data_IF_791593499667
#
_entry.id   IF_791593499667
#
_cell.length_a   1.000
_cell.length_b   1.000
_cell.length_c   1.000
_cell.angle_alpha   90.00
_cell.angle_beta   90.00
_cell.angle_gamma   90.00
#
_symmetry.space_group_name_H-M   'P 1'
#
loop_
_entity.id
_entity.type
_entity.pdbx_description
1 polymer ?
#
# COMPACT_ATOMS: atom_id res chain seq x y z
N UNK A 1 18.62 -4.53 23.95
CA UNK A 1 17.85 -4.15 22.88
C UNK A 1 19.01 -3.44 21.73
N UNK A 2 19.92 -2.98 22.79
CA UNK A 2 21.26 -1.58 21.94
C UNK A 2 22.41 -2.35 20.86
N UNK A 3 22.76 -3.61 21.23
CA UNK A 3 23.41 -4.32 20.57
C UNK A 3 22.91 -4.65 19.18
N UNK A 4 21.79 -5.01 19.19
CA UNK A 4 20.83 -4.88 17.68
C UNK A 4 21.07 -3.75 16.93
N UNK A 5 20.37 -2.50 17.80
CA UNK A 5 20.75 -1.45 17.51
C UNK A 5 22.41 -1.08 16.40
N UNK A 6 23.03 -0.79 17.05
CA UNK A 6 24.86 -1.03 16.76
C UNK A 6 25.00 -1.87 15.13
N UNK A 7 24.46 -2.95 15.62
CA UNK A 7 24.53 -3.54 14.28
C UNK A 7 23.58 -3.49 13.20
N UNK A 8 22.59 -2.73 13.00
CA UNK A 8 21.72 -2.34 12.14
C UNK A 8 22.33 -1.35 11.46
N UNK A 9 22.79 -0.30 11.91
CA UNK A 9 23.55 1.18 11.84
C UNK A 9 24.57 0.33 10.62
N UNK A 10 25.55 -0.36 11.23
CA UNK A 10 26.81 -0.68 10.52
C UNK A 10 26.19 -1.22 9.45
N UNK A 11 25.34 -2.45 9.38
CA UNK A 11 24.88 -3.45 8.54
C UNK A 11 24.47 -1.92 7.47
N UNK A 12 23.33 -0.79 7.47
CA UNK A 12 23.44 0.21 6.66
C UNK A 12 24.34 1.09 6.24
N UNK A 13 25.59 1.04 6.76
CA UNK A 13 26.65 1.70 6.29
C UNK A 13 27.66 1.22 5.68
N UNK A 14 27.65 -0.47 6.01
CA UNK A 14 28.14 -0.99 4.45
C UNK A 14 27.41 -1.45 3.47
N UNK A 15 26.40 -1.54 3.42
CA UNK A 15 25.08 -1.09 2.22
C UNK A 15 25.61 -0.03 1.53
N UNK A 16 25.36 1.42 1.96
CA UNK A 16 25.26 2.72 1.27
C UNK A 16 26.56 2.40 1.15
N UNK A 17 28.26 2.51 2.15
CA UNK A 17 29.01 2.10 1.05
C UNK A 17 29.47 1.71 -0.12
N UNK A 18 28.98 -0.12 -0.33
CA UNK A 18 28.66 -0.73 -1.30
C UNK A 18 28.40 -0.37 -2.49
N UNK A 19 26.76 0.55 -2.38
CA UNK A 19 25.93 1.01 -2.87
C UNK A 19 26.73 2.45 -3.98
N UNK A 20 27.32 3.18 -3.21
CA UNK A 20 28.00 4.31 -4.03
C UNK A 20 29.06 3.69 -4.62
N UNK A 21 30.19 2.73 -4.10
CA UNK A 21 31.57 2.63 -5.53
C UNK A 21 30.89 1.39 -6.68
N UNK A 22 29.32 1.30 -6.40
CA UNK A 22 28.96 0.80 -7.31
C UNK A 22 28.58 1.35 -8.72
N UNK A 23 27.34 2.74 -7.84
CA UNK A 23 27.55 3.98 -8.59
C UNK A 23 28.83 4.66 -9.04
N UNK A 24 29.90 4.77 -8.00
CA UNK A 24 31.36 5.59 -9.00
C UNK A 24 31.44 4.39 -10.08
N UNK A 25 31.22 3.04 -10.37
CA UNK A 25 31.53 2.07 -11.23
C UNK A 25 32.66 1.87 -11.32
N UNK A 26 32.60 1.84 -9.40
CA UNK A 26 33.94 0.80 -9.17
C UNK A 26 33.79 -0.83 -8.75
N UNK A 27 33.51 -0.97 -9.33
CA UNK A 27 33.20 -2.98 -9.22
C UNK A 27 33.78 -3.64 -9.12
N UNK A 28 35.23 -3.61 -9.34
CA UNK A 28 35.76 -4.36 -8.36
C UNK A 28 35.96 -4.04 -6.72
N UNK A 29 36.15 -2.88 -6.61
CA UNK A 29 36.09 -3.03 -4.89
C UNK A 29 34.88 -3.45 -4.75
N UNK A 30 33.67 -2.59 -5.11
CA UNK A 30 32.64 -3.35 -4.49
C UNK A 30 32.59 -4.86 -4.12
N UNK A 31 32.77 -6.01 -5.21
CA UNK A 31 32.57 -7.19 -5.34
C UNK A 31 33.90 -7.45 -4.24
N UNK A 32 34.86 -6.91 -3.66
CA UNK A 32 36.01 -7.33 -2.66
C UNK A 32 35.04 -6.95 -1.58
N UNK A 33 34.62 -6.09 -1.07
CA UNK A 33 33.79 -5.76 0.47
C UNK A 33 32.35 -6.43 0.08
N UNK A 34 31.77 -7.22 -0.71
CA UNK A 34 30.74 -8.18 -0.79
C UNK A 34 30.82 -9.22 -0.40
N UNK A 35 32.03 -9.84 -1.09
CA UNK A 35 32.22 -11.46 -0.88
C UNK A 35 32.38 -11.81 0.67
N UNK A 36 33.13 -11.25 1.29
CA UNK A 36 32.96 -11.83 2.93
C UNK A 36 31.67 -11.99 3.56
N UNK A 37 30.84 -10.47 2.86
CA UNK A 37 29.13 -10.31 3.30
C UNK A 37 28.49 -11.79 2.99
N UNK A 38 28.78 -11.68 2.06
CA UNK A 38 27.77 -12.62 1.05
C UNK A 38 28.21 -14.18 1.54
N UNK A 39 29.48 -14.85 1.94
CA UNK A 39 30.26 -15.80 2.83
C UNK A 39 29.41 -16.08 4.38
N UNK A 40 29.60 -15.20 4.77
CA UNK A 40 28.71 -15.15 6.13
C UNK A 40 27.21 -15.20 5.95
N UNK A 41 26.43 -14.61 5.27
CA UNK A 41 24.99 -15.21 4.88
C UNK A 41 25.13 -16.84 4.34
N UNK A 42 24.42 -17.98 5.00
CA UNK A 42 24.63 -19.14 3.87
C UNK A 42 23.63 -19.24 2.73
N UNK A 43 23.54 -18.43 2.31
CA UNK A 43 22.62 -18.17 0.90
C UNK A 43 23.06 -18.73 -0.30
N UNK A 44 23.69 -19.97 -0.74
CA UNK A 44 24.45 -20.54 -1.87
C UNK A 44 24.25 -20.03 -2.97
N UNK A 45 22.39 -19.75 -3.46
CA UNK A 45 22.56 -18.58 -4.56
C UNK A 45 23.00 -17.19 -4.32
N UNK A 46 23.06 -16.27 -3.56
CA UNK A 46 23.99 -15.33 -3.60
C UNK A 46 25.08 -15.33 -4.02
N UNK A 47 25.73 -16.13 -3.53
CA UNK A 47 27.22 -16.85 -3.74
C UNK A 47 27.55 -17.56 -4.96
N UNK A 48 26.95 -17.99 -6.00
CA UNK A 48 27.00 -18.48 -7.21
C UNK A 48 26.58 -17.12 -7.96
N UNK A 49 25.77 -16.41 -7.56
CA UNK A 49 25.82 -15.04 -8.62
C UNK A 49 26.95 -13.91 -8.61
N UNK A 50 27.82 -13.97 -7.57
CA UNK A 50 29.07 -13.12 -6.85
C UNK A 50 29.83 -13.75 -7.53
N UNK A 51 30.11 -14.92 -7.79
CA UNK A 51 31.36 -15.93 -8.18
C UNK A 51 30.89 -15.86 -10.07
N UNK A 52 29.67 -15.54 -10.51
CA UNK A 52 29.13 -15.58 -11.96
C UNK A 52 29.88 -14.19 -12.51
N UNK A 53 29.19 -13.01 -11.14
CA UNK A 53 29.66 -11.64 -11.71
C UNK A 53 31.21 -11.45 -11.61
N UNK A 54 31.96 -12.22 -10.73
CA UNK A 54 33.41 -11.71 -10.48
C UNK A 54 34.23 -12.65 -12.15
N UNK A 55 33.68 -13.68 -12.14
CA UNK A 55 34.19 -14.55 -13.50
C UNK A 55 34.00 -13.86 -14.66
N UNK A 56 32.71 -13.23 -14.69
CA UNK A 56 32.26 -12.45 -16.25
C UNK A 56 33.49 -11.12 -16.14
N UNK A 57 33.38 -10.35 -15.12
CA UNK A 57 33.95 -9.50 -14.71
C UNK A 57 35.76 -9.39 -15.00
N UNK A 58 36.17 -10.28 -14.49
CA UNK A 58 37.68 -10.74 -15.32
C UNK A 58 37.85 -11.18 -16.35
N UNK A 59 36.90 -11.66 -16.90
CA UNK A 59 36.96 -12.77 -18.35
C UNK A 59 36.99 -11.23 -19.24
N UNK A 60 35.89 -10.54 -19.03
CA UNK A 60 35.47 -8.75 -19.85
C UNK A 60 37.20 -8.49 -19.66
N UNK A 61 37.60 -8.08 -18.55
CA UNK A 61 39.22 -7.32 -18.68
C UNK A 61 40.22 -7.73 -19.32
N UNK A 62 40.40 -9.61 -19.46
CA UNK A 62 40.92 -10.37 -20.23
C UNK A 62 40.84 -10.40 -21.61
N UNK A 63 39.74 -10.14 -22.16
CA UNK A 63 39.47 -9.85 -23.54
C UNK A 63 39.73 -8.24 -23.98
N UNK A 64 39.89 -7.37 -22.80
CA UNK A 64 39.91 -6.22 -23.61
C UNK A 64 41.55 -5.73 -23.57
N UNK A 65 42.66 -6.40 -22.44
CA UNK A 65 43.40 -6.81 -22.29
C UNK A 65 43.93 -6.96 -23.64
N UNK A 66 43.79 -8.28 -24.85
CA UNK A 66 43.92 -8.76 -25.75
C UNK A 66 44.04 -7.85 -26.91
N UNK A 67 42.87 -6.48 -26.62
CA UNK A 67 42.54 -6.00 -27.81
C UNK A 67 41.51 -6.15 -28.51
N UNK A 68 41.22 -6.93 -28.46
CA UNK A 68 39.32 -7.65 -28.83
C UNK A 68 38.31 -6.48 -28.82
N UNK A 69 37.73 -5.69 -29.94
CA UNK A 69 37.12 -4.73 -30.06
C UNK A 69 35.23 -5.53 -29.86
N UNK A 70 34.59 -5.33 -28.56
CA UNK A 70 33.50 -6.00 -28.09
C UNK A 70 32.29 -4.60 -28.19
N UNK A 71 31.63 -4.75 -28.87
CA UNK A 71 30.68 -4.07 -29.23
C UNK A 71 29.75 -3.55 -27.59
N UNK A 72 29.46 -5.18 -27.39
CA UNK A 72 28.08 -4.94 -25.96
C UNK A 72 29.16 -4.98 -24.76
N UNK A 73 30.58 -4.68 -24.76
CA UNK A 73 31.33 -4.25 -23.60
C UNK A 73 30.35 -3.60 -22.10
N UNK A 74 29.57 -2.01 -22.96
CA UNK A 74 29.05 -1.35 -21.90
C UNK A 74 28.26 -1.73 -21.29
N UNK A 75 27.31 -2.79 -22.34
CA UNK A 75 25.88 -3.42 -22.08
C UNK A 75 26.40 -3.92 -20.49
N UNK A 76 27.15 -5.10 -21.31
CA UNK A 76 27.45 -6.18 -20.09
C UNK A 76 28.34 -5.57 -19.17
N UNK A 77 28.84 -5.06 -19.03
CA UNK A 77 29.28 -3.91 -18.06
C UNK A 77 28.20 -2.84 -16.88
N UNK A 78 27.04 -2.47 -17.71
CA UNK A 78 25.85 -2.19 -16.83
C UNK A 78 24.90 -3.28 -16.00
N UNK A 79 24.99 -4.04 -17.01
CA UNK A 79 24.63 -5.28 -16.06
C UNK A 79 25.15 -6.16 -14.75
N UNK A 80 26.68 -6.06 -14.81
CA UNK A 80 26.75 -6.50 -13.87
C UNK A 80 26.95 -5.59 -12.86
N UNK A 81 27.14 -4.33 -13.09
CA UNK A 81 26.88 -3.64 -11.97
C UNK A 81 26.20 -3.31 -11.77
N UNK A 82 24.21 -3.25 -12.25
CA UNK A 82 22.90 -3.27 -11.73
C UNK A 82 22.76 -5.44 -11.13
N UNK A 83 23.05 -6.25 -11.29
CA UNK A 83 23.48 -7.65 -10.67
C UNK A 83 23.86 -7.23 -9.26
N UNK A 84 25.32 -6.76 -9.41
CA UNK A 84 26.08 -6.70 -7.96
C UNK A 84 25.30 -5.49 -6.95
N UNK A 85 24.55 -4.31 -7.37
CA UNK A 85 23.73 -3.90 -6.95
C UNK A 85 22.87 -4.44 -5.84
N UNK A 86 22.15 -5.66 -6.68
CA UNK A 86 20.66 -5.97 -5.96
C UNK A 86 21.28 -7.24 -4.99
N UNK A 87 22.01 -7.91 -5.39
CA UNK A 87 22.64 -8.82 -4.32
C UNK A 87 23.33 -8.06 -3.46
N UNK A 88 23.77 -6.43 -3.23
CA UNK A 88 23.75 -5.81 -1.95
C UNK A 88 22.65 -5.32 -1.60
N UNK A 89 21.55 -5.41 -2.00
CA UNK A 89 20.28 -5.13 -1.51
C UNK A 89 19.69 -6.15 -0.94
N UNK A 90 19.87 -7.41 -1.21
CA UNK A 90 19.11 -8.63 -0.69
C UNK A 90 19.99 -8.84 0.54
N UNK A 91 21.42 -8.68 0.35
CA UNK A 91 22.30 -9.16 1.34
C UNK A 91 22.08 -8.17 2.78
N UNK A 92 21.50 -7.09 2.60
CA UNK A 92 21.30 -6.23 3.85
C UNK A 92 19.91 -7.08 4.33
N UNK A 93 18.82 -7.39 3.14
CA UNK A 93 17.66 -7.60 3.99
C UNK A 93 17.99 -9.00 4.69
N UNK A 94 18.96 -10.36 4.15
CA UNK A 94 18.99 -11.01 4.82
C UNK A 94 19.64 -11.03 6.56
N UNK A 95 20.51 -9.82 6.40
CA UNK A 95 21.50 -9.67 7.85
C UNK A 95 20.08 -9.17 8.76
N UNK A 96 19.81 -7.97 8.35
CA UNK A 96 18.62 -7.18 9.00
C UNK A 96 17.20 -8.23 9.57
N UNK A 97 16.84 -9.05 8.57
CA UNK A 97 16.12 -10.49 8.83
C UNK A 97 16.90 -11.20 10.12
N UNK A 98 18.15 -11.74 9.91
CA UNK A 98 18.97 -12.72 11.10
C UNK A 98 18.98 -11.64 12.47
N UNK A 99 18.48 -10.54 12.35
CA UNK A 99 19.03 -9.62 13.90
C UNK A 99 17.54 -8.96 14.09
N UNK A 100 16.40 -9.54 13.19
CA UNK A 100 15.02 -9.42 13.27
C UNK A 100 15.13 -8.09 13.75
N UNK A 101 15.24 -6.71 13.35
CA UNK A 101 15.29 -5.79 13.75
C UNK A 101 14.17 -5.02 13.85
N UNK A 102 13.04 -5.17 13.19
CA UNK A 102 11.48 -4.85 12.96
C UNK A 102 10.71 -5.70 13.00
N UNK A 103 9.17 -4.94 12.89
CA UNK A 103 8.34 -5.74 12.51
C UNK A 103 8.48 -6.56 10.76
N UNK A 104 8.89 -5.99 10.36
CA UNK A 104 8.90 -6.61 8.33
C UNK A 104 9.81 -7.95 8.73
N UNK A 105 11.42 -7.68 9.16
CA UNK A 105 12.12 -8.52 9.16
C UNK A 105 12.19 -9.80 9.88
N UNK A 106 11.36 -9.86 11.19
CA UNK A 106 10.77 -10.56 12.08
C UNK A 106 9.49 -11.67 10.93
N UNK A 107 8.81 -11.23 10.52
CA UNK A 107 7.81 -11.35 9.70
C UNK A 107 8.48 -12.69 8.37
N UNK A 108 9.61 -11.52 7.84
CA UNK A 108 10.60 -12.41 7.06
C UNK A 108 11.35 -13.61 7.47
N UNK A 109 12.07 -13.66 8.64
CA UNK A 109 12.77 -14.58 9.40
C UNK A 109 11.47 -15.44 9.73
N UNK A 110 10.49 -15.78 10.10
CA UNK A 110 9.57 -16.38 10.55
C UNK A 110 8.88 -17.23 9.22
N UNK A 111 9.00 -16.21 8.04
CA UNK A 111 8.00 -16.74 6.89
C UNK A 111 9.69 -17.74 5.88
N UNK A 112 10.45 -17.31 5.92
CA UNK A 112 11.80 -18.35 5.58
C UNK A 112 11.89 -19.55 6.05
N UNK A 113 11.66 -19.79 7.90
CA UNK A 113 11.30 -21.38 8.62
C UNK A 113 10.14 -21.71 8.06
N UNK A 114 9.25 -21.03 7.57
CA UNK A 114 7.52 -22.31 7.12
C UNK A 114 7.91 -23.45 6.12
N UNK A 115 8.92 -23.10 5.66
CA UNK A 115 9.02 -24.09 4.43
C UNK A 115 7.92 -24.19 3.59
N UNK A 116 7.09 -22.79 3.45
CA UNK A 116 6.43 -22.80 2.31
C UNK A 116 6.57 -23.15 1.06
N UNK A 117 6.50 -24.36 0.26
CA UNK A 117 5.86 -24.31 -0.52
C UNK A 117 5.38 -23.82 -1.78
N UNK A 118 4.70 -23.03 -1.96
CA UNK A 118 4.03 -22.05 -2.35
C UNK A 118 4.61 -21.17 -2.88
N UNK A 119 4.16 -21.15 -4.46
CA UNK A 119 4.63 -20.23 -5.73
C UNK A 119 3.63 -19.17 -6.06
N UNK A 120 3.74 -18.60 -7.21
CA UNK A 120 2.40 -17.84 -7.31
C UNK A 120 1.95 -18.51 -7.99
N UNK A 121 1.79 -19.26 -8.96
CA UNK A 121 1.46 -19.71 -9.68
C UNK A 121 0.39 -20.65 -8.89
N UNK A 122 0.57 -21.72 -7.77
CA UNK A 122 -0.34 -22.33 -7.01
C UNK A 122 -1.20 -21.25 -6.62
N UNK A 123 -0.71 -20.15 -6.14
CA UNK A 123 -1.77 -19.32 -5.29
C UNK A 123 -3.12 -18.59 -6.30
N UNK A 124 -2.44 -18.63 -7.62
CA UNK A 124 -3.19 -17.91 -9.16
C UNK A 124 -4.06 -19.37 -9.30
N UNK A 125 -4.03 -20.69 -9.12
CA UNK A 125 -4.83 -21.70 -9.50
C UNK A 125 -5.42 -21.34 -8.42
N UNK A 126 -5.22 -21.46 -6.92
CA UNK A 126 -6.46 -21.29 -5.83
C UNK A 126 -7.54 -20.31 -6.16
N UNK A 127 -6.64 -19.14 -6.43
CA UNK A 127 -7.88 -17.85 -6.58
C UNK A 127 -8.69 -17.94 -7.92
N UNK A 128 -8.30 -18.90 -9.14
CA UNK A 128 -9.06 -19.26 -10.38
C UNK A 128 -9.86 -19.80 -10.36
N UNK A 129 -9.72 -21.34 -8.90
CA UNK A 129 -10.44 -22.61 -8.54
C UNK A 129 -11.21 -21.57 -7.48
N UNK A 130 -11.11 -20.93 -7.02
CA UNK A 130 -12.41 -19.95 -6.06
C UNK A 130 -13.17 -19.31 -6.83
N UNK A 131 -12.88 -18.33 -7.99
CA UNK A 131 -13.85 -17.77 -8.66
C UNK A 131 -14.76 -19.13 -9.61
N UNK A 132 -14.15 -20.00 -10.22
CA UNK A 132 -15.28 -21.09 -10.73
C UNK A 132 -16.23 -21.17 -9.28
N UNK A 133 -16.12 -21.85 -7.93
CA UNK A 133 -16.97 -21.86 -7.21
C UNK A 133 -17.73 -20.89 -6.75
N UNK A 134 -17.21 -20.03 -6.45
CA UNK A 134 -18.21 -19.28 -6.17
C UNK A 134 -19.26 -18.65 -7.00
N UNK A 135 -19.06 -18.66 -8.02
CA UNK A 135 -20.21 -18.51 -9.10
C UNK A 135 -20.97 -20.12 -9.15
N UNK A 136 -20.86 -21.31 -9.04
CA UNK A 136 -21.61 -22.64 -8.70
C UNK A 136 -22.73 -22.35 -7.38
N UNK A 137 -21.76 -21.18 -6.47
CA UNK A 137 -22.61 -21.24 -5.28
C UNK A 137 -23.31 -20.61 -4.65
N UNK A 138 -24.66 -19.85 -5.88
CA UNK A 138 -25.42 -18.96 -6.27
C UNK A 138 -26.63 -19.55 -5.84
N UNK A 139 -27.01 -20.65 -4.92
CA UNK A 139 -28.36 -21.51 -4.65
C UNK A 139 -27.85 -22.22 -3.24
N UNK A 140 -28.64 -21.38 -2.24
CA UNK A 140 -29.02 -21.82 -1.30
C UNK A 140 -28.58 -22.17 0.43
N UNK A 141 -27.34 -21.99 0.68
CA UNK A 141 -26.88 -21.66 1.78
C UNK A 141 -26.03 -21.01 2.31
N UNK A 142 -26.19 -20.33 3.26
CA UNK A 142 -25.57 -18.85 3.84
C UNK A 142 -24.54 -19.54 4.90
N UNK A 143 -23.73 -20.55 5.30
CA UNK A 143 -22.71 -21.05 6.20
C UNK A 143 -21.92 -21.20 5.01
N UNK A 144 -21.97 -22.13 3.88
CA UNK A 144 -21.29 -22.94 2.99
C UNK A 144 -20.36 -21.12 2.58
N UNK A 145 -21.32 -20.57 2.18
CA UNK A 145 -20.57 -19.39 1.60
C UNK A 145 -20.20 -18.20 2.21
N UNK A 146 -19.99 -18.17 3.59
CA UNK A 146 -19.04 -18.04 4.39
C UNK A 146 -17.91 -18.38 4.56
N UNK A 147 -17.87 -19.54 4.36
CA UNK A 147 -16.53 -20.40 4.91
C UNK A 147 -15.74 -19.66 3.76
N UNK A 148 -16.51 -19.81 2.14
CA UNK A 148 -15.88 -19.78 1.01
C UNK A 148 -15.10 -18.48 0.83
N UNK A 149 -15.86 -17.17 1.41
CA UNK A 149 -15.58 -16.16 1.55
C UNK A 149 -13.89 -15.99 2.26
N UNK A 150 -14.17 -16.11 3.63
CA UNK A 150 -12.87 -16.45 4.54
C UNK A 150 -12.00 -17.41 3.51
N UNK A 151 -11.94 -18.27 2.57
CA UNK A 151 -10.72 -19.34 1.77
C UNK A 151 -10.32 -18.34 1.35
N UNK A 152 -11.35 -17.32 0.48
CA UNK A 152 -10.57 -16.45 -0.72
C UNK A 152 -9.64 -15.21 0.05
N UNK A 153 -9.82 -14.77 1.19
CA UNK A 153 -9.60 -14.03 1.87
C UNK A 153 -8.20 -14.74 2.44
N UNK A 154 -8.21 -15.28 2.96
CA UNK A 154 -6.94 -16.15 3.49
C UNK A 154 -5.87 -16.46 2.47
N UNK A 155 -6.30 -16.81 1.21
CA UNK A 155 -5.69 -17.37 -0.20
C UNK A 155 -5.08 -15.58 -0.02
N UNK A 156 -5.85 -14.74 -0.30
CA UNK A 156 -5.28 -13.10 -0.46
C UNK A 156 -4.28 -12.73 0.55
N UNK A 157 -4.52 -13.07 1.48
CA UNK A 157 -3.79 -12.93 2.36
C UNK A 157 -2.41 -13.41 2.49
N UNK A 158 -2.42 -15.12 2.05
CA UNK A 158 -0.90 -15.59 1.50
C UNK A 158 -0.33 -15.00 0.69
N UNK A 159 -1.04 -14.62 -0.75
CA UNK A 159 -0.69 -13.88 -2.10
C UNK A 159 0.37 -12.46 -1.36
N UNK A 160 -0.78 -11.51 -0.33
CA UNK A 160 0.20 -10.90 -0.56
C UNK A 160 1.43 -10.68 0.70
N UNK A 161 1.23 -11.62 1.54
CA UNK A 161 2.84 -12.09 2.05
C UNK A 161 3.69 -12.07 1.17
N UNK A 162 2.99 -13.51 0.71
CA UNK A 162 4.42 -14.39 -0.77
C UNK A 162 4.96 -13.14 -0.90
N UNK A 163 3.82 -12.11 -2.17
CA UNK A 163 5.07 -11.14 -2.86
C UNK A 163 5.31 -10.34 -2.42
N UNK A 164 4.97 -9.84 -1.10
CA UNK A 164 5.28 -8.41 0.17
C UNK A 164 6.68 -9.14 0.91
N UNK A 165 7.25 -10.34 1.20
CA UNK A 165 8.45 -10.70 1.68
C UNK A 165 9.44 -11.61 0.73
N UNK A 166 8.83 -11.63 -0.39
CA UNK A 166 9.87 -11.72 -1.62
C UNK A 166 10.68 -10.72 -2.07
N UNK A 167 12.25 -11.07 -2.00
CA UNK A 167 12.72 -10.21 -2.33
C UNK A 167 13.35 -9.84 -3.59
N UNK A 168 13.28 -10.62 -4.49
CA UNK A 168 13.45 -10.87 -5.55
C UNK A 168 12.43 -11.96 -6.72
N UNK A 169 12.00 -11.28 -7.54
CA UNK A 169 11.15 -12.11 -9.17
C UNK A 169 12.31 -13.20 -9.46
N UNK A 170 12.01 -14.22 -9.96
CA UNK A 170 12.57 -14.91 -11.31
C UNK A 170 11.78 -14.56 -12.47
N UNK A 171 11.93 -15.47 -13.04
CA UNK A 171 11.14 -15.41 -14.93
C UNK A 171 10.21 -16.02 -14.55
N UNK A 172 9.98 -16.60 -13.31
CA UNK A 172 8.70 -17.97 -13.25
C UNK A 172 7.71 -17.21 -12.99
N UNK A 173 8.26 -16.23 -11.59
CA UNK A 173 7.49 -15.48 -10.88
C UNK A 173 6.98 -14.44 -11.85
N UNK A 174 7.97 -14.25 -12.55
CA UNK A 174 7.10 -12.85 -13.31
C UNK A 174 5.64 -13.44 -14.44
N UNK A 175 6.45 -14.30 -15.28
CA UNK A 175 5.55 -14.79 -16.14
C UNK A 175 4.19 -15.38 -15.07
N UNK A 176 4.34 -16.24 -14.08
CA UNK A 176 3.13 -16.14 -13.15
C UNK A 176 2.17 -14.84 -12.96
N UNK A 177 3.22 -13.42 -12.57
CA UNK A 177 2.72 -12.06 -12.45
C UNK A 177 1.80 -11.64 -13.49
N UNK A 178 2.47 -12.01 -14.89
CA UNK A 178 1.85 -11.51 -15.95
C UNK A 178 0.41 -12.22 -16.04
N UNK A 179 0.75 -12.94 -15.95
CA UNK A 179 -0.99 -14.22 -16.62
C UNK A 179 -2.07 -13.80 -15.16
N UNK A 180 -1.93 -12.72 -14.21
CA UNK A 180 -2.59 -12.46 -13.21
C UNK A 180 -3.43 -10.81 -14.62
N UNK A 181 -2.47 -10.63 -14.73
CA UNK A 181 -2.98 -9.07 -15.38
C UNK A 181 -3.94 -9.34 -17.08
N UNK A 182 -3.53 -10.76 -17.29
CA UNK A 182 -4.70 -11.77 -18.40
C UNK A 182 -5.61 -11.96 -18.29
N UNK A 183 -5.54 -12.74 -16.75
CA UNK A 183 -7.09 -13.69 -16.77
C UNK A 183 -7.95 -12.67 -16.32
N UNK A 184 -8.87 -13.19 -16.97
CA UNK A 184 -10.27 -12.65 -16.60
C UNK A 184 -11.66 -13.25 -15.11
N UNK A 185 -10.95 -14.24 -14.71
CA UNK A 185 -11.09 -15.09 -13.47
C UNK A 185 -10.71 -14.98 -12.16
N UNK A 186 -9.84 -13.57 -12.10
CA UNK A 186 -9.35 -13.33 -10.97
C UNK A 186 -9.86 -11.13 -10.64
N UNK A 187 -10.79 -10.82 -9.69
CA UNK A 187 -11.44 -10.73 -9.40
C UNK A 187 -10.80 -8.73 -9.62
N UNK A 188 -11.35 -7.43 -10.24
CA UNK A 188 -10.55 -6.22 -9.71
C UNK A 188 -9.91 -6.21 -8.35
N UNK A 189 -10.64 -6.54 -7.23
CA UNK A 189 -9.89 -5.75 -6.35
C UNK A 189 -8.74 -6.68 -6.22
N UNK A 190 -8.76 -8.32 -5.79
CA UNK A 190 -7.78 -8.93 -5.62
C UNK A 190 -6.45 -8.23 -6.46
N UNK A 191 -6.68 -8.09 -7.66
CA UNK A 191 -5.46 -7.57 -8.74
C UNK A 191 -5.49 -6.00 -7.92
N UNK A 192 -5.92 -5.68 -7.40
CA UNK A 192 -5.35 -4.49 -6.67
C UNK A 192 -4.65 -4.51 -5.28
N UNK A 193 -4.73 -5.78 -4.69
CA UNK A 193 -4.07 -5.72 -3.36
C UNK A 193 -2.92 -6.62 -3.97
N UNK A 194 -2.67 -7.19 -4.91
CA UNK A 194 -1.20 -7.60 -5.67
C UNK A 194 -0.70 -6.51 -6.12
N UNK A 195 -0.96 -5.29 -6.73
CA UNK A 195 -0.45 -4.39 -7.13
C UNK A 195 0.17 -3.30 -5.70
N UNK A 196 -1.06 -3.92 -4.65
CA UNK A 196 -0.37 -3.03 -3.64
C UNK A 196 0.93 -3.53 -2.66
N UNK A 197 0.31 -5.15 -2.92
CA UNK A 197 1.47 -5.68 -2.62
C UNK A 197 3.36 -5.81 -3.08
N UNK A 198 2.73 -5.69 -4.72
CA UNK A 198 4.11 -5.70 -5.44
C UNK A 198 5.12 -4.14 -5.07
N UNK A 199 4.18 -3.10 -5.05
CA UNK A 199 4.56 -1.60 -4.38
C UNK A 199 5.33 -1.95 -3.04
N UNK A 200 4.68 -2.81 -2.04
CA UNK A 200 5.13 -2.60 -0.53
C UNK A 200 6.13 -3.31 -0.48
N UNK A 201 6.40 -4.16 -1.60
CA UNK A 201 7.33 -5.31 -2.04
C UNK A 201 9.05 -4.08 -2.16
N UNK A 202 8.36 -3.82 -3.31
CA UNK A 202 9.60 -2.44 -4.67
C UNK A 202 10.01 -1.88 -3.19
N UNK A 203 9.33 -1.06 -2.48
CA UNK A 203 9.72 0.05 -1.51
C UNK A 203 10.73 -0.41 -0.43
N UNK A 204 10.63 -2.16 -0.09
CA UNK A 204 11.93 -2.23 0.49
C UNK A 204 13.25 -2.78 -0.06
N UNK A 205 12.91 -3.59 -1.30
CA UNK A 205 13.85 -4.11 -2.02
C UNK A 205 14.07 -3.51 -3.54
N UNK A 206 14.10 -3.10 -4.08
CA UNK A 206 14.26 -2.81 -5.76
C UNK A 206 14.55 -4.38 -6.38
N UNK A 207 13.77 -4.41 -7.48
CA UNK A 207 13.43 -5.80 -8.47
C UNK A 207 13.04 -5.26 -9.31
N UNK A 208 14.07 -5.29 -10.62
CA UNK A 208 13.56 -4.82 -12.12
C UNK A 208 12.41 -5.32 -12.13
N UNK A 209 11.80 -6.62 -11.84
CA UNK A 209 10.88 -7.33 -13.07
C UNK A 209 9.87 -7.08 -12.32
N UNK A 210 9.72 -6.47 -10.74
CA UNK A 210 8.39 -6.24 -10.25
C UNK A 210 8.10 -4.79 -10.67
N UNK A 211 9.33 -4.04 -10.73
CA UNK A 211 9.18 -3.16 -11.60
C UNK A 211 8.19 -2.90 -12.85
N UNK A 212 9.41 -3.26 -13.86
CA UNK A 212 8.21 -3.92 -15.26
C UNK A 212 6.86 -4.32 -15.22
N UNK A 213 6.66 -5.43 -14.29
CA UNK A 213 5.27 -5.35 -13.99
C UNK A 213 4.57 -4.40 -13.36
N UNK A 214 4.96 -3.98 -12.69
CA UNK A 214 4.14 -2.63 -12.15
C UNK A 214 4.00 -1.55 -13.49
N UNK A 215 4.79 -0.96 -14.01
CA UNK A 215 4.66 -0.83 -15.33
C UNK A 215 3.81 -1.02 -16.64
N UNK A 216 3.56 -2.93 -16.73
CA UNK A 216 2.62 -3.19 -17.29
C UNK A 216 1.12 -3.49 -16.72
N UNK A 217 1.13 -3.20 -15.33
CA UNK A 217 0.41 -3.27 -14.55
C UNK A 217 -0.91 -1.51 -14.63
N UNK A 218 0.41 -0.21 -14.64
CA UNK A 218 -0.26 0.65 -15.23
C UNK A 218 -1.28 0.87 -16.31
N UNK A 219 -1.21 -0.24 -17.71
CA UNK A 219 -1.93 -0.63 -18.70
C UNK A 219 -3.23 -1.31 -18.64
N UNK A 220 -3.31 -1.57 -17.45
CA UNK A 220 -4.72 -2.47 -17.61
C UNK A 220 -6.14 -1.40 -17.48
N UNK A 221 -7.21 -1.90 -17.93
CA UNK A 221 -8.15 -1.83 -18.45
C UNK A 221 -8.65 -1.21 -17.02
N UNK A 222 -8.58 -2.20 -16.01
CA UNK A 222 -9.37 -1.28 -14.56
C UNK A 222 -8.62 -0.06 -14.10
N UNK A 223 -9.44 1.11 -13.77
CA UNK A 223 -8.94 2.24 -13.13
C UNK A 223 -8.48 2.02 -12.15
N UNK A 224 -8.62 1.47 -11.11
CA UNK A 224 -8.00 0.58 -10.14
C UNK A 224 -7.25 0.65 -9.85
N UNK A 225 -6.56 -0.74 -10.73
CA UNK A 225 -5.72 -1.17 -10.71
C UNK A 225 -4.60 -0.33 -11.28
N UNK A 226 -4.65 0.10 -12.71
CA UNK A 226 -4.09 1.25 -13.23
C UNK A 226 -3.51 2.49 -12.26
N UNK A 227 -4.24 3.37 -11.56
CA UNK A 227 -4.34 4.16 -10.46
C UNK A 227 -3.43 3.48 -8.94
N UNK A 228 -3.43 2.33 -8.87
CA UNK A 228 -3.07 1.94 -7.63
C UNK A 228 -1.09 1.72 -8.44
N UNK A 229 -1.25 0.96 -10.13
CA UNK A 229 0.01 0.89 -10.01
C UNK A 229 0.97 2.26 -10.50
N UNK A 230 0.36 3.00 -10.66
CA UNK A 230 0.81 4.74 -10.86
C UNK A 230 1.33 5.16 -9.37
N UNK A 231 1.06 5.09 -8.21
CA UNK A 231 1.38 5.32 -7.10
C UNK A 231 2.81 4.65 -6.84
N UNK A 232 2.76 3.32 -7.12
CA UNK A 232 3.78 2.29 -6.79
C UNK A 232 5.01 2.92 -8.14
N UNK A 233 4.47 3.60 -9.12
CA UNK A 233 5.25 3.75 -9.93
C UNK A 233 6.56 4.83 -9.73
N UNK A 234 5.49 5.95 -9.30
CA UNK A 234 5.62 7.25 -8.95
C UNK A 234 7.07 7.23 -7.33
N UNK A 235 6.21 6.27 -6.75
CA UNK A 235 7.51 6.06 -5.37
C UNK A 235 8.97 5.79 -5.53
N UNK A 236 8.62 4.66 -6.00
CA UNK A 236 9.93 3.86 -6.83
C UNK A 236 10.75 4.40 -7.61
N UNK A 237 10.45 5.28 -8.86
CA UNK A 237 10.83 5.90 -9.18
C UNK A 237 11.61 6.95 -8.60
N UNK A 238 11.02 8.08 -7.68
CA UNK A 238 11.96 8.55 -6.62
C UNK A 238 12.44 7.54 -5.67
N UNK A 239 12.42 6.56 -5.04
CA UNK A 239 13.57 6.04 -4.30
C UNK A 239 14.35 5.86 -4.70
N UNK A 240 14.41 5.37 -6.05
CA UNK A 240 15.53 4.32 -6.55
C UNK A 240 16.03 5.38 -7.91
N UNK A 241 16.52 6.76 -7.79
CA UNK A 241 16.51 7.36 -8.72
C UNK A 241 18.11 6.91 -9.30
N UNK A 242 19.08 7.62 -8.22
CA UNK A 242 20.44 7.24 -8.31
C UNK A 242 20.60 5.99 -9.30
N UNK A 243 20.07 5.34 -9.26
CA UNK A 243 20.39 3.50 -9.96
C UNK A 243 19.62 3.60 -11.25
N UNK A 244 18.68 4.55 -11.64
CA UNK A 244 18.09 4.10 -12.69
C UNK A 244 18.14 4.12 -13.83
N UNK A 245 19.82 4.93 -14.08
CA UNK A 245 20.63 4.51 -15.35
C UNK A 245 21.51 3.03 -15.39
N UNK A 246 21.43 2.39 -14.59
CA UNK A 246 21.76 0.91 -14.35
C UNK A 246 20.63 0.19 -15.10
N UNK A 247 19.25 0.46 -15.45
CA UNK A 247 18.04 -0.28 -15.87
C UNK A 247 17.93 0.73 -17.14
N UNK A 248 18.36 0.22 -18.61
CA UNK A 248 17.89 1.03 -19.56
C UNK A 248 16.64 0.80 -20.24
N UNK A 249 16.26 -0.68 -19.75
CA UNK A 249 14.74 -1.18 -20.55
C UNK A 249 13.63 -0.77 -19.80
N UNK A 250 14.00 -0.28 -18.29
CA UNK A 250 12.86 0.68 -17.47
C UNK A 250 13.00 2.29 -17.85
N UNK A 251 13.79 2.26 -18.27
CA UNK A 251 13.89 4.21 -18.39
C UNK A 251 13.06 3.90 -19.75
N UNK A 252 13.32 2.95 -20.98
CA UNK A 252 12.87 2.96 -22.30
C UNK A 252 11.25 2.61 -22.26
N UNK A 253 10.63 2.04 -21.18
CA UNK A 253 9.51 1.42 -20.99
C UNK A 253 8.73 2.93 -20.18
N UNK A 254 9.26 4.07 -19.05
CA UNK A 254 8.91 4.98 -18.67
C UNK A 254 8.77 6.14 -20.11
N UNK A 255 9.71 6.16 -20.92
CA UNK A 255 9.82 6.69 -21.93
C UNK A 255 8.42 6.71 -22.72
N UNK A 256 8.18 5.58 -22.83
CA UNK A 256 6.76 5.03 -23.80
C UNK A 256 5.93 5.13 -22.77
N UNK A 257 5.38 5.24 -21.45
CA UNK A 257 4.39 5.79 -21.03
C UNK A 257 4.18 7.34 -20.93
N UNK A 258 5.18 8.11 -20.84
CA UNK A 258 5.20 9.67 -20.82
C UNK A 258 4.96 10.19 -22.48
N UNK A 259 5.19 9.29 -23.44
CA UNK A 259 4.62 9.81 -24.86
C UNK A 259 2.84 9.60 -24.35
N UNK A 260 2.40 8.97 -23.44
CA UNK A 260 0.63 9.24 -23.47
C UNK A 260 0.50 10.73 -22.39
N UNK A 261 -0.69 11.33 -23.23
CA UNK A 261 -0.83 12.96 -22.56
C UNK A 261 -1.14 12.94 -21.48
N UNK A 262 -2.07 11.30 -20.78
CA UNK A 262 -2.49 11.49 -19.50
C UNK A 262 -1.48 11.55 -18.17
N UNK A 263 -0.41 10.77 -18.94
CA UNK A 263 0.07 9.80 -17.91
C UNK A 263 1.02 10.73 -16.87
N UNK A 264 1.90 11.98 -17.57
CA UNK A 264 2.29 13.30 -17.43
C UNK A 264 1.65 14.03 -16.16
N UNK A 265 -0.17 14.16 -16.61
CA UNK A 265 -0.86 14.86 -15.38
C UNK A 265 -1.30 14.37 -14.34
N UNK A 266 -1.48 12.49 -14.80
CA UNK A 266 -1.41 11.92 -13.49
C UNK A 266 -0.79 11.84 -12.42
N UNK A 267 0.74 11.78 -13.29
CA UNK A 267 2.12 12.03 -12.17
C UNK A 267 2.00 13.27 -11.72
N UNK A 268 1.81 14.00 -12.05
CA UNK A 268 1.59 15.54 -11.05
C UNK A 268 0.32 15.36 -10.18
N UNK A 269 -0.51 15.20 -10.84
CA UNK A 269 -1.62 15.42 -9.87
C UNK A 269 -1.17 14.25 -8.69
N UNK A 270 -0.33 13.19 -8.43
CA UNK A 270 0.18 12.57 -7.47
C UNK A 270 1.02 13.14 -7.29
N UNK A 271 1.96 13.79 -7.49
CA UNK A 271 2.89 15.02 -6.32
C UNK A 271 2.33 16.19 -5.34
N UNK A 272 1.40 16.43 -6.36
CA UNK A 272 0.38 17.54 -5.41
C UNK A 272 -0.39 16.75 -4.34
N UNK A 273 -0.65 15.71 -4.49
CA UNK A 273 -1.67 14.92 -3.56
C UNK A 273 -0.61 14.86 -2.42
N UNK A 274 0.93 13.90 -2.59
CA UNK A 274 1.48 13.94 -1.71
C UNK A 274 2.13 14.99 -1.04
N UNK A 275 2.03 16.35 -1.86
CA UNK A 275 2.43 17.70 -0.75
C UNK A 275 1.28 17.91 -0.28
N UNK A 276 0.01 17.70 -0.16
CA UNK A 276 -0.76 17.71 0.65
C UNK A 276 -0.91 16.77 1.68
N UNK A 277 -0.43 15.56 1.68
CA UNK A 277 -0.04 14.61 2.45
C UNK A 277 1.00 15.32 3.64
N UNK A 278 2.04 15.77 3.32
CA UNK A 278 2.43 16.38 4.20
C UNK A 278 2.00 17.64 5.20
N UNK A 279 0.52 18.06 4.73
CA UNK A 279 -0.03 18.83 5.49
C UNK A 279 -1.21 18.68 6.34
N UNK A 280 -1.13 16.84 6.14
CA UNK A 280 -2.17 16.17 6.92
C UNK A 280 -2.24 16.65 8.36
N UNK A 281 -0.69 16.46 9.00
CA UNK A 281 -0.66 16.26 10.36
C UNK A 281 -0.95 17.76 11.38
N UNK A 282 -0.69 19.03 10.25
CA UNK A 282 -1.25 20.18 10.83
C UNK A 282 -3.31 20.40 10.67
N UNK A 283 -3.23 20.03 9.57
CA UNK A 283 -5.20 19.67 9.15
C UNK A 283 -5.97 18.71 10.47
N UNK A 284 -4.96 17.79 11.05
CA UNK A 284 -5.65 16.97 11.46
C UNK A 284 -5.15 17.29 13.27
N UNK A 285 -4.52 18.24 13.13
CA UNK A 285 -4.01 18.97 14.53
C UNK A 285 -5.37 19.68 14.63
N UNK A 286 -5.79 20.82 13.73
CA UNK A 286 -6.53 21.87 13.58
C UNK A 286 -8.17 21.05 13.81
N UNK A 287 -8.36 19.97 13.03
CA UNK A 287 -9.69 19.27 13.02
C UNK A 287 -9.49 18.62 14.74
N UNK A 288 -8.65 18.02 15.44
CA UNK A 288 -9.22 17.91 16.69
C UNK A 288 -9.01 18.83 17.85
N UNK A 289 -8.24 20.07 17.56
CA UNK A 289 -8.06 20.68 18.67
C UNK A 289 -9.14 21.88 18.72
N UNK A 290 -9.86 21.80 17.48
CA UNK A 290 -10.41 23.37 17.02
C UNK A 290 -11.86 22.76 16.61
N UNK A 291 -11.65 22.20 15.51
CA UNK A 291 -12.96 22.09 14.52
C UNK A 291 -13.66 21.25 15.34
N UNK A 292 -13.74 19.67 15.50
CA UNK A 292 -14.16 18.87 15.95
C UNK A 292 -15.20 19.25 17.41
N UNK A 293 -14.60 19.76 18.45
CA UNK A 293 -14.84 20.20 19.28
C UNK A 293 -16.22 21.26 19.56
N UNK A 294 -15.78 22.28 18.23
CA UNK A 294 -16.94 23.43 17.82
C UNK A 294 -18.42 23.05 17.13
N UNK A 295 -17.75 21.57 16.54
CA UNK A 295 -19.09 20.88 15.85
C UNK A 295 -19.99 20.97 16.95
N UNK A 296 -19.24 19.84 18.04
CA UNK A 296 -20.29 19.31 19.21
C UNK A 296 -20.66 20.30 19.69
N UNK A 297 -19.67 21.42 20.33
CA UNK A 297 -20.38 22.21 21.30
C UNK A 297 -21.87 23.03 20.09
N UNK A 298 -21.42 23.30 18.89
CA UNK A 298 -22.57 24.01 18.48
C UNK A 298 -23.76 22.86 17.88
N UNK A 299 -23.29 21.55 17.32
CA UNK A 299 -24.67 20.92 17.54
C UNK A 299 -25.55 20.44 19.28
N UNK A 300 -24.65 20.60 20.02
CA UNK A 300 -25.05 20.28 21.49
C UNK A 300 -26.32 21.46 21.75
N UNK A 301 -25.80 22.87 21.22
CA UNK A 301 -26.52 23.59 21.60
C UNK A 301 -27.91 24.35 21.13
N UNK A 302 -27.90 23.53 19.48
CA UNK A 302 -29.25 23.47 18.76
C UNK A 302 -30.38 22.28 19.39
N UNK A 303 -29.56 21.21 19.74
CA UNK A 303 -30.12 20.10 20.93
C UNK A 303 -30.46 20.69 21.93
N UNK A 304 -30.35 21.68 22.52
CA UNK A 304 -30.66 22.19 23.77
C UNK A 304 -31.95 23.14 23.87
N UNK A 305 -32.95 22.67 22.90
CA UNK A 305 -34.14 23.41 22.93
C UNK A 305 -35.00 22.67 23.55
N UNK A 306 -35.48 22.96 24.64
CA UNK A 306 -36.25 22.02 25.86
C UNK A 306 -37.71 21.91 25.32
N UNK A 307 -38.48 21.26 24.50
CA UNK A 307 -39.56 20.84 24.28
C UNK A 307 -40.26 21.06 25.64
N UNK A 308 -40.39 22.47 26.51
CA UNK A 308 -41.16 22.57 27.64
C UNK A 308 -41.92 23.66 26.87
N UNK A 309 -43.09 23.45 26.98
CA UNK A 309 -44.25 24.62 27.11
C UNK A 309 -44.47 24.47 28.71
N UNK A 310 -43.67 25.59 29.46
CA UNK A 310 -44.67 26.70 30.14
C UNK A 310 -44.13 28.01 30.79
N UNK A 311 -44.78 28.40 31.46
CA UNK A 311 -44.58 30.09 31.33
C UNK A 311 -43.66 30.34 31.98
N UNK A 312 -43.10 31.79 31.80
CA UNK A 312 -42.46 32.91 33.13
C UNK A 312 -41.72 32.89 33.66
N UNK A 313 -40.81 34.85 33.19
CA UNK A 313 -39.72 35.16 33.99
C UNK A 313 -38.53 34.56 34.27
N UNK A 314 -37.57 34.79 33.27
CA UNK A 314 -36.28 35.11 33.91
C UNK A 314 -35.26 36.14 32.59
N UNK A 315 -35.45 37.65 33.50
CA UNK A 315 -34.89 38.05 32.31
C UNK A 315 -33.53 38.66 32.75
N UNK A 316 -32.71 37.58 31.64
CA UNK A 316 -31.34 37.71 31.51
C UNK A 316 -30.77 36.96 30.24
N UNK A 317 -31.59 37.51 29.31
CA UNK A 317 -30.99 37.44 28.19
C UNK A 317 -29.69 37.94 28.00
N UNK A 318 -28.53 36.99 27.89
CA UNK A 318 -27.17 37.40 27.14
C UNK A 318 -27.00 37.73 25.99
N UNK A 319 -26.99 38.59 25.52
CA UNK A 319 -27.28 39.34 24.14
C UNK A 319 -26.78 38.68 23.29
N UNK A 320 -27.61 38.32 22.27
CA UNK A 320 -27.85 37.38 20.76
C UNK A 320 -26.57 37.64 20.05
N UNK A 321 -25.71 38.73 19.93
CA UNK A 321 -24.60 38.68 19.24
C UNK A 321 -23.69 38.07 19.43
N UNK A 322 -23.30 37.38 20.79
CA UNK A 322 -22.41 36.33 20.91
C UNK A 322 -22.37 35.32 20.14
N UNK A 323 -23.81 34.63 20.21
CA UNK A 323 -24.59 33.36 19.18
C UNK A 323 -24.19 33.38 17.76
N UNK A 324 -24.70 35.08 17.47
CA UNK A 324 -24.38 35.13 15.93
C UNK A 324 -23.08 35.07 15.40
N UNK A 325 -22.22 35.30 15.74
CA UNK A 325 -20.64 35.63 15.98
C UNK A 325 -20.06 34.01 15.99
N UNK A 326 -20.17 33.58 16.86
CA UNK A 326 -19.82 31.98 16.67
C UNK A 326 -20.99 30.98 15.28
N UNK A 327 -21.97 31.47 15.60
CA UNK A 327 -22.88 30.62 14.21
C UNK A 327 -21.84 31.22 12.77
N UNK A 328 -21.35 32.52 12.95
CA UNK A 328 -20.75 32.49 11.43
C UNK A 328 -19.45 32.13 11.51
N UNK A 329 -18.70 31.84 12.96
CA UNK A 329 -17.13 31.57 12.67
C UNK A 329 -17.47 29.94 12.35
N UNK A 330 -18.57 28.90 12.87
CA UNK A 330 -19.01 27.69 12.45
C UNK A 330 -18.89 28.22 10.66
N UNK A 331 -20.07 28.73 10.59
CA UNK A 331 -20.29 28.14 9.07
C UNK A 331 -18.66 28.89 7.86
N UNK A 332 -18.17 29.58 8.62
CA UNK A 332 -16.66 29.55 7.89
C UNK A 332 -15.78 28.87 8.29
N UNK A 333 -15.51 28.07 9.60
CA UNK A 333 -15.15 26.84 9.52
C UNK A 333 -15.94 25.61 8.96
N UNK A 334 -17.29 25.46 8.22
CA UNK A 334 -17.29 24.15 7.73
C UNK A 334 -17.60 24.65 6.05
N UNK A 335 -17.19 25.89 5.77
CA UNK A 335 -16.62 26.35 4.23
C UNK A 335 -15.13 25.90 3.92
N UNK A 336 -14.50 26.55 5.06
CA UNK A 336 -12.93 25.60 5.36
C UNK A 336 -12.55 24.47 5.03
N UNK A 337 -13.80 23.79 6.28
CA UNK A 337 -13.28 22.20 5.69
C UNK A 337 -13.79 21.66 4.75
N UNK A 338 -14.92 22.22 4.22
CA UNK A 338 -15.40 21.65 2.93
C UNK A 338 -14.34 22.21 1.68
N UNK A 339 -13.53 22.98 1.89
CA UNK A 339 -12.70 23.66 0.84
C UNK A 339 -11.12 22.88 0.79
N UNK A 340 -10.49 22.67 1.70
CA UNK A 340 -9.71 21.57 2.59
C UNK A 340 -10.29 19.65 2.23
N UNK A 341 -11.17 19.57 2.26
CA UNK A 341 -11.63 18.60 1.70
C UNK A 341 -11.69 18.53 -0.37
N UNK A 342 -12.33 19.21 -0.31
CA UNK A 342 -12.51 19.50 -2.16
C UNK A 342 -10.72 19.70 -2.72
N UNK A 343 -9.54 20.23 -2.24
CA UNK A 343 -8.29 20.34 -2.37
C UNK A 343 -7.78 19.10 -2.25
N UNK A 344 -8.39 17.91 -1.44
CA UNK A 344 -8.20 16.45 -1.39
C UNK A 344 -7.02 16.24 0.33
N UNK A 345 -7.42 17.23 0.89
CA UNK A 345 -6.74 16.95 2.01
C UNK A 345 -7.48 16.25 2.94
N UNK A 346 -6.88 14.83 3.64
CA UNK A 346 -7.60 13.92 4.48
C UNK A 346 -8.00 14.08 6.26
N UNK A 347 -8.97 15.13 6.39
CA UNK A 347 -9.89 15.89 7.22
C UNK A 347 -10.59 14.65 8.03
N UNK A 348 -10.42 13.67 7.69
CA UNK A 348 -10.90 12.09 8.60
C UNK A 348 -10.10 11.38 9.53
N UNK A 349 -8.79 11.77 9.13
CA UNK A 349 -7.43 11.13 9.78
C UNK A 349 -8.02 10.92 11.44
N UNK A 350 -8.14 11.86 11.59
CA UNK A 350 -8.82 11.81 13.29
C UNK A 350 -9.90 11.55 13.85
N UNK A 351 -10.89 11.44 13.48
CA UNK A 351 -11.79 10.96 13.35
C UNK A 351 -11.84 8.82 13.39
N UNK A 352 -11.43 8.48 11.76
CA UNK A 352 -11.19 7.08 11.83
C UNK A 352 -10.09 6.39 12.73
N UNK A 353 -8.63 6.78 12.81
CA UNK A 353 -7.48 6.80 13.18
C UNK A 353 -8.03 5.69 14.48
N UNK A 354 -9.01 6.36 15.70
CA UNK A 354 -9.66 5.31 16.72
C UNK A 354 -9.93 4.03 16.08
N UNK A 355 -10.94 4.22 15.11
CA UNK A 355 -11.58 3.43 14.69
C UNK A 355 -10.48 2.07 14.08
N UNK A 356 -9.41 2.58 13.71
CA UNK A 356 -8.24 1.51 13.18
C UNK A 356 -7.90 0.40 14.39
N UNK A 357 -8.66 0.07 15.30
CA UNK A 357 -8.26 -0.69 16.06
C UNK A 357 -9.04 -1.91 16.12
N UNK A 358 -10.31 -2.08 15.00
CA UNK A 358 -10.71 -3.59 15.00
C UNK A 358 -10.04 -4.84 14.30
N UNK A 359 -10.19 -5.76 14.53
CA UNK A 359 -8.81 -7.28 14.35
C UNK A 359 -8.93 -7.14 12.69
N UNK A 360 -9.77 -6.60 12.17
CA UNK A 360 -9.87 -6.31 10.54
C UNK A 360 -8.35 -6.15 10.01
N UNK A 361 -7.93 -5.12 10.61
CA UNK A 361 -6.41 -3.91 10.64
C UNK A 361 -5.49 -4.74 11.27
N UNK A 362 -5.50 -5.78 12.14
CA UNK A 362 -4.69 -7.01 12.60
C UNK A 362 -3.71 -7.60 11.52
N UNK A 363 -4.80 -8.08 10.34
CA UNK A 363 -4.39 -8.30 9.30
C UNK A 363 -3.25 -7.49 8.53
N UNK A 364 -2.45 -7.57 7.51
CA UNK A 364 -2.02 -6.59 6.94
C UNK A 364 -2.24 -6.30 5.58
N UNK A 365 -2.51 -7.47 4.79
CA UNK A 365 -2.97 -7.37 3.09
C UNK A 365 -4.52 -6.38 3.57
N UNK A 366 -5.21 -6.41 4.70
CA UNK A 366 -6.39 -5.66 4.38
C UNK A 366 -6.53 -4.13 4.97
N UNK A 367 -5.29 -3.14 5.11
CA UNK A 367 -5.10 -2.34 4.64
C UNK A 367 -4.74 -1.96 3.16
N UNK A 368 -4.96 -2.49 2.74
CA UNK A 368 -4.62 -2.38 1.00
C UNK A 368 -5.39 -3.22 0.07
N UNK A 369 -6.82 -3.27 1.15
CA UNK A 369 -7.86 -4.72 0.26
C UNK A 369 -8.50 -3.49 -0.37
N UNK A 370 -9.41 -3.34 -1.64
CA UNK A 370 -10.42 -2.31 -2.03
C UNK A 370 -11.99 -2.43 -1.10
N UNK A 371 -12.60 -1.81 -0.81
CA UNK A 371 -14.23 -1.86 -0.15
C UNK A 371 -14.90 -2.72 -1.00
N UNK A 372 -15.46 -3.90 0.19
CA UNK A 372 -15.64 -4.96 -0.67
C UNK A 372 -17.00 -5.52 -0.25
N UNK A 373 -18.28 -4.91 -0.47
CA UNK A 373 -19.57 -5.40 0.14
C UNK A 373 -19.90 -7.26 0.41
N UNK A 374 -19.23 -7.93 -0.21
CA UNK A 374 -19.19 -9.45 -0.42
C UNK A 374 -18.05 -10.35 1.14
N UNK A 375 -17.55 -9.21 1.80
CA UNK A 375 -16.49 -9.60 2.61
C UNK A 375 -17.18 -10.25 3.55
N UNK A 376 -16.66 -11.16 3.81
CA UNK A 376 -16.98 -12.29 5.03
C UNK A 376 -17.50 -10.97 6.58
N UNK A 377 -16.30 -10.15 6.51
CA UNK A 377 -16.68 -9.28 7.89
C UNK A 377 -18.31 -8.12 7.93
N UNK A 378 -18.61 -7.74 6.50
CA UNK A 378 -18.92 -6.90 6.09
C UNK A 378 -20.36 -7.50 6.01
N UNK A 379 -20.74 -7.91 4.67
CA UNK A 379 -21.76 -9.37 4.62
C UNK A 379 -22.21 -9.04 5.22
N UNK A 380 -22.81 -9.44 6.26
CA UNK A 380 -23.49 -9.85 7.74
C UNK A 380 -24.22 -8.55 8.03
N UNK A 381 -23.21 -7.28 7.84
CA UNK A 381 -23.70 -6.38 8.69
C UNK A 381 -24.79 -5.30 7.63
N UNK A 382 -24.12 -5.83 6.52
CA UNK A 382 -25.13 -5.10 5.17
C UNK A 382 -26.68 -5.83 4.90
N UNK A 383 -26.52 -7.28 5.20
CA UNK A 383 -27.40 -8.09 5.32
C UNK A 383 -28.83 -7.99 6.38
N UNK A 384 -28.22 -7.52 7.66
CA UNK A 384 -29.05 -7.51 8.74
C UNK A 384 -29.94 -5.94 8.78
N UNK A 385 -29.58 -4.98 7.56
CA UNK A 385 -29.92 -3.40 7.61
C UNK A 385 -30.77 -4.10 5.80
N UNK A 386 -32.41 -4.30 6.10
CA UNK A 386 -32.64 -5.24 4.58
C UNK A 386 -33.61 -3.97 4.06
N UNK A 387 -33.36 -2.68 4.17
CA UNK A 387 -33.63 -1.56 3.43
C UNK A 387 -32.65 -1.23 2.25
N UNK A 388 -33.02 -1.34 0.64
CA UNK A 388 -31.61 -1.12 -0.58
C UNK A 388 -32.06 0.37 -0.14
N UNK A 389 -32.71 1.50 0.64
CA UNK A 389 -32.50 2.98 0.07
C UNK A 389 -31.54 3.53 1.58
N UNK A 390 -30.87 2.10 2.39
CA UNK A 390 -29.85 2.64 3.53
C UNK A 390 -29.03 3.90 2.76
N UNK A 391 -29.30 5.23 3.56
CA UNK A 391 -28.29 5.87 3.37
C UNK A 391 -26.66 5.55 3.64
N UNK A 392 -26.29 4.28 4.61
CA UNK A 392 -25.18 3.43 4.89
C UNK A 392 -24.87 3.06 3.12
N UNK A 393 -25.90 2.93 2.54
CA UNK A 393 -25.05 2.42 0.77
C UNK A 393 -24.74 3.82 0.00
N UNK A 394 -25.23 4.83 0.08
CA UNK A 394 -25.36 6.15 -1.07
C UNK A 394 -23.66 6.69 0.19
N UNK A 395 -23.39 6.61 1.34
CA UNK A 395 -22.39 6.65 2.34
C UNK A 395 -21.37 5.86 1.92
N UNK A 396 -20.98 4.80 1.74
CA UNK A 396 -20.64 3.39 0.87
C UNK A 396 -19.74 4.00 -0.36
N UNK A 397 -20.64 4.57 -1.05
CA UNK A 397 -20.84 4.63 -2.39
C UNK A 397 -19.98 5.63 -2.70
N UNK A 398 -19.98 6.91 -2.06
CA UNK A 398 -19.70 7.83 -2.08
C UNK A 398 -17.82 7.89 -2.35
N UNK A 399 -17.11 9.04 -3.31
CA UNK A 399 -15.89 8.98 -3.32
C UNK A 399 -15.15 9.98 -1.81
N UNK A 400 -15.85 9.87 -1.02
CA UNK A 400 -15.85 11.35 -0.15
C UNK A 400 -14.59 10.04 1.10
N UNK A 401 -15.03 8.98 1.15
CA UNK A 401 -14.33 7.95 2.45
C UNK A 401 -13.06 7.31 1.18
N UNK A 402 -12.16 6.85 2.15
CA UNK A 402 -11.03 6.30 1.39
C UNK A 402 -11.80 4.56 1.87
N UNK A 403 -11.40 3.58 1.11
CA UNK A 403 -11.90 1.95 1.48
C UNK A 403 -11.52 1.63 2.64
N UNK A 404 -10.36 1.70 3.35
CA UNK A 404 -10.50 1.71 4.83
C UNK A 404 -10.95 2.18 6.11
N UNK A 405 -11.84 3.57 5.58
CA UNK A 405 -12.39 4.23 6.07
C UNK A 405 -14.44 3.99 6.09
N UNK A 406 -14.12 3.22 4.99
CA UNK A 406 -15.44 2.38 4.46
C UNK A 406 -15.84 1.11 5.31
N UNK A 407 -14.59 0.62 5.67
CA UNK A 407 -14.57 -0.65 6.18
C UNK A 407 -14.52 -0.14 7.99
N UNK A 408 -14.20 0.69 8.42
CA UNK A 408 -13.99 1.21 10.04
C UNK A 408 -15.58 1.65 10.08
N UNK A 409 -16.34 2.36 9.17
CA UNK A 409 -17.69 2.91 9.51
C UNK A 409 -18.80 1.18 9.24
N UNK A 410 -18.43 0.68 8.61
CA UNK A 410 -18.89 -0.65 8.58
C UNK A 410 -19.40 -1.83 9.83
N UNK A 411 -18.06 -1.71 10.90
CA UNK A 411 -17.57 -2.22 12.10
C UNK A 411 -17.96 -1.19 12.86
N UNK A 412 -18.16 0.03 13.06
CA UNK A 412 -18.90 0.86 13.81
C UNK A 412 -20.34 0.84 13.85
N UNK A 413 -21.15 0.67 12.90
CA UNK A 413 -22.15 0.38 12.97
C UNK A 413 -22.69 -1.07 13.54
N UNK A 414 -22.03 -2.18 13.18
CA UNK A 414 -21.77 -3.33 14.26
C UNK A 414 -21.90 -2.93 15.13
N UNK A 415 -21.56 -2.35 16.24
CA UNK A 415 -20.90 -2.24 17.69
C UNK A 415 -22.02 -1.40 17.85
N UNK A 416 -22.44 -0.13 17.30
CA UNK A 416 -23.69 0.74 17.98
C UNK A 416 -24.88 -0.44 17.74
N UNK A 417 -26.51 -0.03 18.74
CA UNK A 417 -27.28 -0.47 19.71
C UNK A 417 -28.18 -0.35 18.55
N UNK A 418 -29.07 -1.19 18.07
CA UNK A 418 -29.93 -0.80 16.63
C UNK A 418 -30.95 0.20 17.00
N UNK A 419 -31.28 0.79 18.24
CA UNK A 419 -32.22 1.80 18.89
C UNK A 419 -31.32 2.88 18.36
N UNK A 420 -29.96 3.25 18.50
CA UNK A 420 -29.12 4.30 18.43
C UNK A 420 -28.60 4.30 16.55
N UNK A 421 -28.77 3.51 16.46
CA UNK A 421 -28.49 3.01 14.78
C UNK A 421 -29.80 3.77 13.50
N UNK A 422 -31.19 3.68 14.59
CA UNK A 422 -32.26 3.79 14.04
C UNK A 422 -32.19 5.52 14.00
N UNK A 423 -31.75 5.80 15.06
CA UNK A 423 -31.57 7.42 15.61
C UNK A 423 -30.54 8.12 14.54
N UNK A 424 -29.82 7.26 14.33
CA UNK A 424 -28.79 8.15 13.54
C UNK A 424 -28.90 8.30 12.00
N UNK A 425 -29.45 6.99 11.73
CA UNK A 425 -29.87 7.12 10.18
C UNK A 425 -31.23 7.81 9.75
N UNK A 426 -32.13 7.61 10.87
CA UNK A 426 -33.24 9.12 11.18
C UNK A 426 -32.34 10.45 10.61
N UNK A 427 -31.77 11.29 11.77
CA UNK A 427 -30.94 12.57 11.61
C UNK A 427 -30.30 12.53 10.17
N UNK A 428 -30.02 11.32 9.36
CA UNK A 428 -29.29 11.76 8.11
C UNK A 428 -30.09 11.89 7.11
N UNK A 429 -31.31 11.20 7.45
CA UNK A 429 -32.46 11.26 6.25
C UNK A 429 -33.10 13.07 6.58
N UNK A 430 -33.14 13.28 7.04
CA UNK A 430 -33.55 14.84 7.28
C UNK A 430 -32.64 15.61 6.96
#
# INVERSE_FOLDING_TARGET
MDNNFLSAEYIELQHTAIKKLILDQRLNEAISLLAPLVETIAQAELQYKLDEIRFSYTSMLQYMQKGVEDPERHSLYMKLLAETLEINDRMKISQLANYKYNSYYRLKAAYSNSHNNKNLEIIKTELETWCIDSNLDIKDNSFESDQIRKRHEDILAEMFTYIYLNTHWDKTDKLAADSFLKTSNVAGNDLCLMVSAVTMSLLICFDSLKMKWLLDAYLHTSTNVNQRALVGIAFNIHLYEERMHLYPEIRAQVNILNEMPEFGKELNRMHIQWLFCQETEKIDKKMREEIIPEMIKNATQNLDLPLDETDDDNEDKNPDWNSNKKQSDFEDMMREVGELQQEGADVYMSSFSQLKRYPFFEVLSNWFYPFDKQHSMVVNVLQEGTDPKNIVNLILDSTIFCDSDKYSLCFTLQHVPESQRQQMLSQLTE
#
